data_IF_898284184461
#
_entry.id   IF_898284184461
#
_cell.length_a   1.000
_cell.length_b   1.000
_cell.length_c   1.000
_cell.angle_alpha   90.00
_cell.angle_beta   90.00
_cell.angle_gamma   90.00
#
_symmetry.space_group_name_H-M   'P 1'
#
loop_
_entity.id
_entity.type
_entity.pdbx_description
1 polymer ?
#
# COMPACT_ATOMS: atom_id res chain seq x y z
N UNK A 1 1.10 27.86 -0.47
CA UNK A 1 0.46 28.44 -1.80
C UNK A 1 0.12 27.50 -2.97
N UNK A 2 -0.94 28.21 -3.68
CA UNK A 2 -1.71 27.32 -4.58
C UNK A 2 -1.13 27.83 -6.22
N UNK A 3 -0.88 27.05 -7.22
CA UNK A 3 -0.83 26.81 -8.50
C UNK A 3 -0.78 27.84 -9.08
N UNK A 4 -0.94 28.31 -10.69
CA UNK A 4 -1.45 28.86 -11.32
C UNK A 4 -3.02 28.57 -11.82
N UNK A 5 -2.83 26.58 -11.77
CA UNK A 5 -4.01 26.08 -12.19
C UNK A 5 -5.04 25.63 -11.15
N UNK A 6 -5.05 26.39 -10.10
CA UNK A 6 -6.00 26.80 -8.41
C UNK A 6 -5.15 25.25 -8.08
N UNK A 7 -4.27 24.54 -7.94
CA UNK A 7 -4.01 23.03 -7.15
C UNK A 7 -3.04 23.48 -5.94
N UNK A 8 -3.35 22.95 -4.69
CA UNK A 8 -2.68 23.09 -3.51
C UNK A 8 -1.39 22.04 -4.17
N UNK A 9 0.11 22.47 -4.27
CA UNK A 9 1.10 21.32 -3.55
C UNK A 9 0.59 20.83 -2.69
N UNK A 10 1.08 19.34 -2.68
CA UNK A 10 0.76 18.55 -1.15
C UNK A 10 1.91 17.22 -1.31
N UNK A 11 1.72 16.17 -0.67
CA UNK A 11 2.77 15.32 -0.41
C UNK A 11 1.43 13.91 0.38
N UNK A 12 1.47 12.70 -0.47
CA UNK A 12 0.85 11.97 0.28
C UNK A 12 1.50 10.92 0.52
N UNK A 13 1.07 10.12 1.77
CA UNK A 13 2.44 9.12 2.56
C UNK A 13 1.84 7.68 2.80
N UNK A 14 2.25 6.87 1.77
CA UNK A 14 1.68 5.50 2.09
C UNK A 14 3.13 4.48 3.49
N UNK A 15 2.71 4.23 4.10
CA UNK A 15 3.63 3.39 5.58
C UNK A 15 3.05 2.21 5.50
N UNK A 16 4.03 0.87 5.11
CA UNK A 16 3.92 -0.27 4.65
C UNK A 16 4.46 -0.57 5.98
N UNK A 17 4.26 -2.15 6.62
CA UNK A 17 5.12 -2.81 7.54
C UNK A 17 5.45 -3.94 6.47
N UNK A 18 5.78 -5.07 6.96
CA UNK A 18 6.94 -6.30 6.39
C UNK A 18 5.57 -7.30 6.03
N UNK A 19 4.57 -7.18 6.81
CA UNK A 19 3.28 -8.06 6.50
C UNK A 19 2.54 -7.45 5.11
N UNK A 20 2.93 -6.30 4.55
CA UNK A 20 2.57 -6.24 3.32
C UNK A 20 0.74 -5.23 3.56
N UNK A 21 1.08 -5.27 5.37
CA UNK A 21 -0.22 -4.00 5.32
C UNK A 21 0.10 -2.59 5.30
N UNK A 22 -0.73 -1.54 5.18
CA UNK A 22 -0.30 -0.07 4.87
C UNK A 22 -1.16 0.38 6.19
N UNK A 23 -0.60 1.70 6.81
CA UNK A 23 -1.12 2.56 7.89
C UNK A 23 -2.17 3.20 7.37
N UNK A 24 -3.21 3.10 8.40
CA UNK A 24 -4.45 3.88 7.82
C UNK A 24 -4.66 4.50 8.75
N UNK A 25 -5.02 5.84 9.05
CA UNK A 25 -5.00 7.13 10.02
C UNK A 25 -6.57 7.02 9.53
N UNK A 26 -6.82 7.00 11.00
CA UNK A 26 -8.46 8.04 11.77
C UNK A 26 -8.33 9.69 11.86
N UNK A 27 -8.99 10.24 11.35
CA UNK A 27 -8.82 11.75 11.19
C UNK A 27 -9.60 12.30 12.43
N UNK A 28 -9.00 13.48 13.35
CA UNK A 28 -9.10 13.95 14.55
C UNK A 28 -10.47 14.36 14.47
N UNK A 29 -11.47 13.74 15.26
CA UNK A 29 -12.70 14.57 15.83
C UNK A 29 -13.52 14.20 14.20
N UNK A 30 -13.36 13.42 13.57
CA UNK A 30 -14.08 13.00 12.41
C UNK A 30 -14.02 11.09 12.30
N UNK A 31 -15.15 10.89 11.64
CA UNK A 31 -15.09 9.35 11.23
C UNK A 31 -14.56 8.78 9.95
N UNK A 32 -13.78 9.68 9.31
CA UNK A 32 -13.39 9.18 8.04
C UNK A 32 -11.86 9.52 8.06
N UNK A 33 -11.32 7.99 7.51
CA UNK A 33 -9.70 7.90 7.68
C UNK A 33 -8.91 7.99 6.21
N UNK A 34 -7.93 8.52 6.47
CA UNK A 34 -7.10 8.37 5.14
C UNK A 34 -5.56 8.51 5.76
N UNK A 35 -4.82 8.07 4.38
CA UNK A 35 -3.55 7.81 4.37
C UNK A 35 -2.57 9.51 4.71
N UNK A 36 -1.59 9.83 5.78
CA UNK A 36 -0.73 11.04 6.06
C UNK A 36 -0.74 12.31 4.91
N UNK A 37 -0.84 13.06 4.69
CA UNK A 37 -1.04 13.67 3.76
C UNK A 37 -0.82 15.44 4.15
N UNK A 38 0.40 16.64 3.44
CA UNK A 38 0.63 17.63 3.82
C UNK A 38 1.16 18.74 3.12
N UNK A 39 0.99 20.14 3.18
CA UNK A 39 1.08 20.81 1.99
C UNK A 39 3.13 20.98 2.11
N UNK A 40 3.19 20.90 0.53
CA UNK A 40 4.66 22.10 0.71
C UNK A 40 4.91 23.35 0.03
N UNK A 41 5.73 23.64 1.25
CA UNK A 41 5.97 25.02 1.44
C UNK A 41 6.74 25.40 0.41
N UNK A 42 7.37 26.77 0.07
CA UNK A 42 7.85 27.37 -1.12
C UNK A 42 9.55 27.22 -1.06
N UNK A 43 10.05 26.68 0.06
CA UNK A 43 11.28 26.68 0.50
C UNK A 43 11.59 25.14 0.27
N UNK A 44 10.57 24.18 0.54
CA UNK A 44 11.19 23.10 0.36
C UNK A 44 10.29 21.96 -0.87
N UNK A 45 11.46 20.86 -1.07
CA UNK A 45 11.13 19.99 -1.92
C UNK A 45 10.06 19.14 -1.51
N UNK A 46 9.33 18.76 -2.22
CA UNK A 46 8.68 17.27 -1.87
C UNK A 46 9.03 16.38 -0.93
N UNK A 47 10.27 15.89 -1.05
CA UNK A 47 11.07 14.95 0.35
C UNK A 47 11.02 15.97 1.73
N UNK A 48 11.65 16.96 1.33
CA UNK A 48 11.79 17.47 2.81
C UNK A 48 10.12 17.91 3.17
N UNK A 49 9.13 17.91 2.76
CA UNK A 49 7.66 18.17 2.93
C UNK A 49 7.06 16.82 3.53
N UNK A 50 7.38 15.60 3.25
CA UNK A 50 7.49 14.47 3.13
C UNK A 50 7.59 14.04 4.67
N UNK A 51 9.10 14.15 4.90
CA UNK A 51 9.15 13.91 6.35
C UNK A 51 9.24 14.93 7.54
N UNK A 52 8.85 16.13 7.14
CA UNK A 52 7.85 17.33 7.88
C UNK A 52 6.53 16.66 8.60
N UNK A 53 5.57 16.24 7.57
CA UNK A 53 4.19 15.77 7.58
C UNK A 53 4.84 14.38 8.39
N UNK A 54 5.77 13.46 8.11
CA UNK A 54 6.04 12.49 8.36
C UNK A 54 5.68 12.49 10.42
N UNK A 55 6.27 13.34 10.73
CA UNK A 55 6.70 13.67 11.66
C UNK A 55 5.78 14.48 12.33
N UNK A 56 5.16 15.14 12.06
CA UNK A 56 3.92 16.21 12.58
C UNK A 56 3.04 15.40 12.88
N UNK A 57 2.17 14.77 11.80
CA UNK A 57 1.28 13.54 11.28
C UNK A 57 1.36 12.17 12.30
N UNK A 58 2.44 11.67 12.36
CA UNK A 58 3.12 10.40 12.48
C UNK A 58 4.07 10.16 13.67
N UNK A 59 4.63 11.41 14.15
CA UNK A 59 5.61 11.57 14.99
C UNK A 59 7.25 10.39 14.85
N UNK A 60 7.11 10.10 13.18
CA UNK A 60 8.61 9.48 13.19
C UNK A 60 9.06 10.32 12.01
N UNK A 61 10.44 9.78 11.98
CA UNK A 61 11.42 10.80 11.44
C UNK A 61 12.42 9.52 10.71
N UNK A 62 13.28 10.34 9.65
CA UNK A 62 13.92 9.50 8.87
C UNK A 62 14.75 8.17 9.23
N UNK A 63 15.02 7.86 10.45
CA UNK A 63 15.49 6.80 10.70
C UNK A 63 14.46 5.58 11.08
N UNK A 64 13.38 6.02 10.96
CA UNK A 64 12.35 5.09 11.61
C UNK A 64 11.90 4.40 10.29
N UNK A 65 11.87 4.84 8.87
CA UNK A 65 11.35 4.54 8.00
C UNK A 65 12.14 4.35 6.86
N UNK A 66 12.25 3.83 5.61
CA UNK A 66 13.01 3.64 4.49
C UNK A 66 12.09 4.35 3.46
N UNK A 67 12.44 4.59 2.36
CA UNK A 67 11.81 5.61 1.17
C UNK A 67 11.98 3.81 0.50
N UNK A 68 10.89 3.48 -0.11
CA UNK A 68 11.32 2.74 -1.23
C UNK A 68 10.67 3.55 -2.51
N UNK A 69 10.00 4.19 -2.22
CA UNK A 69 9.25 4.60 -3.68
C UNK A 69 8.95 6.19 -3.70
N UNK A 70 9.05 6.65 -5.11
CA UNK A 70 7.92 7.96 -5.30
C UNK A 70 7.38 7.96 -6.16
N UNK A 71 6.13 8.31 -6.67
CA UNK A 71 5.09 8.21 -7.57
C UNK A 71 5.70 8.75 -8.39
N UNK A 72 6.05 8.34 -9.81
CA UNK A 72 6.37 9.02 -11.21
C UNK A 72 5.89 10.29 -11.46
N UNK A 73 4.70 10.92 -11.37
CA UNK A 73 3.71 11.95 -11.64
C UNK A 73 3.40 12.52 -10.75
N UNK A 74 2.53 13.72 -10.57
CA UNK A 74 1.79 14.55 -9.95
C UNK A 74 0.51 13.82 -10.20
N UNK A 75 -0.32 13.17 -8.78
CA UNK A 75 -1.38 12.85 -9.06
C UNK A 75 -2.20 14.30 -8.43
N UNK A 76 -3.59 14.58 -9.37
CA UNK A 76 -4.30 15.66 -9.08
C UNK A 76 -5.86 15.18 -8.44
N UNK A 77 -6.56 15.97 -7.76
CA UNK A 77 -7.71 15.47 -8.08
C UNK A 77 -8.70 17.07 -7.88
N UNK A 78 -10.47 17.13 -7.56
CA UNK A 78 -10.44 18.27 -7.89
C UNK A 78 -11.62 18.16 -6.54
N UNK A 79 -11.61 19.47 -5.53
CA UNK A 79 -12.46 19.61 -4.72
C UNK A 79 -14.22 18.96 -5.23
N UNK A 80 -15.03 18.41 -4.36
CA UNK A 80 -16.60 18.90 -5.12
C UNK A 80 -16.88 20.48 -4.04
N UNK A 81 -17.76 21.26 -5.29
CA UNK A 81 -18.13 22.93 -5.45
C UNK A 81 -18.48 22.95 -3.71
N UNK A 82 -19.03 22.08 -2.79
CA UNK A 82 -19.43 22.30 -1.36
C UNK A 82 -18.11 22.35 -0.53
N UNK A 83 -17.30 22.09 -1.29
CA UNK A 83 -15.97 21.89 -0.42
C UNK A 83 -14.78 22.85 -0.48
N UNK A 84 -14.82 23.69 -1.71
CA UNK A 84 -14.60 24.79 -2.21
C UNK A 84 -14.71 26.31 -1.31
N UNK A 85 -13.33 26.84 -0.84
CA UNK A 85 -13.71 27.88 0.01
C UNK A 85 -13.30 28.85 -0.73
N UNK A 86 -13.99 29.64 -0.77
CA UNK A 86 -14.56 30.83 -1.98
C UNK A 86 -13.88 32.05 -1.29
N UNK A 87 -13.94 31.97 -0.19
CA UNK A 87 -13.60 33.28 0.56
C UNK A 87 -11.78 33.28 0.57
N UNK A 88 -10.86 31.94 0.28
CA UNK A 88 -9.52 32.41 -0.30
C UNK A 88 -8.98 33.01 -1.56
N UNK A 89 -8.11 33.26 -1.65
CA UNK A 89 -8.32 34.39 -2.70
C UNK A 89 -6.41 33.99 -2.55
N UNK A 90 -5.68 33.47 -3.89
CA UNK A 90 -6.76 32.64 -4.87
C UNK A 90 -6.95 31.80 -4.54
N UNK A 91 -8.33 30.79 -5.19
CA UNK A 91 -9.12 30.12 -4.93
C UNK A 91 -8.64 28.74 -5.22
N UNK A 92 -8.34 27.68 -3.89
CA UNK A 92 -7.80 26.01 -4.35
C UNK A 92 -9.15 25.22 -4.74
N UNK A 93 -9.28 25.25 -6.10
CA UNK A 93 -9.69 23.69 -6.75
C UNK A 93 -9.79 22.56 -6.51
N UNK A 94 -8.58 22.26 -5.88
CA UNK A 94 -7.49 20.43 -6.08
C UNK A 94 -6.58 20.88 -5.20
N UNK A 95 -6.40 19.32 -5.00
CA UNK A 95 -4.76 19.26 -4.26
C UNK A 95 -4.18 18.44 -5.57
N UNK A 96 -2.47 18.61 -5.94
CA UNK A 96 -1.43 18.20 -7.03
C UNK A 96 -0.60 17.37 -5.71
N UNK A 97 -0.47 16.12 -5.87
CA UNK A 97 0.17 15.43 -4.45
C UNK A 97 1.21 14.53 -5.66
N UNK A 98 2.41 14.62 -4.89
CA UNK A 98 3.25 13.60 -5.07
C UNK A 98 3.41 12.62 -3.69
N UNK A 99 3.15 11.44 -4.65
CA UNK A 99 3.14 10.30 -3.43
C UNK A 99 4.30 9.59 -3.33
N UNK A 100 4.46 9.46 -1.60
CA UNK A 100 5.63 8.86 -1.33
C UNK A 100 5.05 7.25 -0.29
N UNK A 101 6.31 6.33 -1.15
CA UNK A 101 6.18 4.50 -0.21
C UNK A 101 6.94 4.47 0.79
N UNK A 102 6.79 4.18 1.83
CA UNK A 102 7.83 3.92 2.84
C UNK A 102 7.50 3.04 3.50
N UNK A 103 8.64 2.07 3.43
CA UNK A 103 8.31 1.05 4.63
C UNK A 103 9.01 1.45 6.41
N UNK A 104 8.20 0.87 7.25
CA UNK A 104 8.25 0.73 8.71
C UNK A 104 9.27 0.17 9.24
N UNK A 105 10.74 1.12 9.51
CA UNK A 105 12.03 -0.63 10.12
C UNK A 105 11.95 -0.17 11.43
N UNK A 106 11.62 0.79 12.38
CA UNK A 106 11.23 1.03 13.98
C UNK A 106 10.30 0.20 14.08
N UNK A 107 10.09 0.20 15.35
CA UNK A 107 9.26 -0.30 16.38
C UNK A 107 7.58 0.46 16.17
N UNK A 108 6.72 -0.68 15.77
CA UNK A 108 5.25 0.30 15.86
C UNK A 108 4.98 1.06 16.70
N UNK A 109 5.53 0.61 18.23
CA UNK A 109 5.08 1.83 19.31
C UNK A 109 5.38 3.13 19.23
N UNK A 110 6.58 3.91 18.09
CA UNK A 110 7.20 4.82 17.82
C UNK A 110 6.18 5.82 17.19
N UNK A 111 5.20 5.42 16.63
CA UNK A 111 4.25 6.04 15.83
C UNK A 111 3.37 6.24 16.86
N UNK A 112 3.72 8.19 16.44
CA UNK A 112 2.97 8.96 17.52
C UNK A 112 2.22 9.98 16.87
N UNK A 113 0.76 9.93 16.65
CA UNK A 113 -0.29 10.42 16.08
C UNK A 113 -0.25 11.90 17.11
N UNK A 114 -0.01 12.28 18.25
CA UNK A 114 -0.41 13.09 18.90
C UNK A 114 1.04 14.02 19.13
N UNK A 115 2.19 14.05 18.17
CA UNK A 115 3.19 14.48 17.93
C UNK A 115 3.49 16.32 18.14
N UNK A 116 2.34 16.36 17.88
CA UNK A 116 1.31 18.02 17.52
C UNK A 116 0.90 18.42 18.92
N UNK A 117 0.64 19.56 18.58
CA UNK A 117 -0.25 20.29 19.47
C UNK A 117 -1.87 20.36 18.55
N UNK A 118 -1.86 19.84 17.66
CA UNK A 118 -2.69 20.50 16.71
C UNK A 118 -3.32 19.09 15.82
N UNK A 119 -2.87 17.74 16.51
CA UNK A 119 -3.25 16.28 15.60
C UNK A 119 -3.54 16.57 14.64
N UNK A 120 -3.68 15.87 13.06
CA UNK A 120 -4.43 15.38 12.20
C UNK A 120 -5.43 14.60 12.58
N UNK A 121 -5.02 13.17 12.90
CA UNK A 121 -5.19 12.06 13.42
C UNK A 121 -5.70 11.99 15.18
N UNK A 122 -6.28 11.07 15.33
CA UNK A 122 -6.60 10.33 16.63
C UNK A 122 -6.53 9.22 16.88
N UNK A 123 -5.70 8.46 15.81
CA UNK A 123 -5.48 6.88 15.59
C UNK A 123 -5.14 6.71 14.52
N UNK A 124 -4.76 5.51 14.38
CA UNK A 124 -4.39 4.63 13.37
C UNK A 124 -4.33 3.03 13.59
N UNK A 125 -4.38 1.57 12.43
CA UNK A 125 -4.54 0.53 12.12
C UNK A 125 -3.67 0.14 11.03
N UNK A 126 -2.99 -0.74 11.07
CA UNK A 126 -3.00 -1.32 9.96
C UNK A 126 -4.09 -2.14 9.32
N UNK A 127 -4.06 -2.08 7.68
CA UNK A 127 -4.96 -2.35 7.11
C UNK A 127 -4.47 -2.89 5.89
N UNK A 128 -5.36 -4.05 5.12
CA UNK A 128 -4.78 -5.03 4.11
C UNK A 128 -4.45 -3.97 3.16
N UNK A 129 -3.81 -3.83 2.19
CA UNK A 129 -2.80 -3.05 0.62
C UNK A 129 -4.09 -2.21 0.43
N UNK A 130 -5.21 -2.90 -0.29
CA UNK A 130 -6.40 -2.70 -1.20
C UNK A 130 -7.44 -1.65 -0.44
N UNK A 131 -7.64 -1.83 1.20
CA UNK A 131 -8.71 -1.86 1.97
C UNK A 131 -8.81 0.48 1.40
N UNK A 132 -7.87 0.89 1.17
CA UNK A 132 -7.66 2.39 1.69
C UNK A 132 -8.29 2.53 0.11
N UNK A 133 -8.25 1.98 -0.82
CA UNK A 133 -8.98 2.45 -2.16
C UNK A 133 -10.20 1.86 -2.25
N UNK A 134 -10.80 1.61 -1.53
CA UNK A 134 -12.23 1.21 -1.04
C UNK A 134 -13.42 2.35 -0.19
N UNK A 135 -12.28 2.64 0.68
CA UNK A 135 -12.90 3.24 2.09
C UNK A 135 -12.67 4.70 2.10
N UNK A 136 -12.09 5.46 1.14
CA UNK A 136 -11.37 6.71 0.54
C UNK A 136 -12.59 7.51 0.21
N UNK A 137 -12.96 8.98 0.69
CA UNK A 137 -13.83 9.68 -0.14
C UNK A 137 -13.51 9.35 -1.11
N UNK A 138 -15.09 9.63 -2.53
CA UNK A 138 -15.14 9.58 -3.99
C UNK A 138 -13.90 9.99 -4.50
N UNK A 139 -14.15 11.06 -4.17
CA UNK A 139 -13.24 12.26 -5.19
C UNK A 139 -12.00 11.67 -5.04
N UNK A 140 -11.42 11.23 -3.87
CA UNK A 140 -9.87 10.94 -3.56
C UNK A 140 -9.48 9.40 -4.11
N UNK A 141 -10.75 8.68 -4.67
CA UNK A 141 -10.59 6.98 -5.04
C UNK A 141 -9.46 7.06 -6.37
N UNK A 142 -9.78 7.70 -7.09
CA UNK A 142 -9.22 7.74 -8.44
C UNK A 142 -7.84 7.70 -8.25
N UNK A 143 -6.81 8.84 -7.47
CA UNK A 143 -5.56 9.31 -6.97
C UNK A 143 -5.02 8.26 -6.12
N UNK A 144 -5.87 7.68 -5.03
CA UNK A 144 -5.61 6.53 -4.27
C UNK A 144 -5.57 5.11 -5.16
N UNK A 145 -6.58 4.73 -6.31
CA UNK A 145 -6.29 3.70 -6.86
C UNK A 145 -4.42 3.72 -8.15
N UNK A 146 -4.44 5.31 -8.22
CA UNK A 146 -2.68 5.26 -9.52
C UNK A 146 -1.78 5.11 -8.61
N UNK A 147 -2.04 5.94 -7.18
CA UNK A 147 -0.92 5.48 -6.09
C UNK A 147 -0.33 4.13 -5.99
N UNK A 148 -1.66 3.08 -5.39
CA UNK A 148 -1.68 2.12 -4.86
C UNK A 148 -1.06 1.33 -5.42
N UNK A 149 -1.77 1.73 -7.03
CA UNK A 149 -1.20 0.61 -8.33
C UNK A 149 0.68 0.63 -8.49
N UNK A 150 1.22 1.69 -8.63
CA UNK A 150 2.35 1.80 -8.64
C UNK A 150 3.00 1.11 -7.64
N UNK A 151 2.62 1.14 -6.10
CA UNK A 151 3.09 1.22 -5.46
C UNK A 151 3.30 -0.85 -4.73
N UNK A 152 2.33 -1.26 -5.38
CA UNK A 152 1.82 -2.61 -5.68
C UNK A 152 2.83 -2.87 -6.41
N UNK A 153 3.12 -2.95 -7.65
CA UNK A 153 4.11 -2.78 -8.37
C UNK A 153 5.64 -3.43 -7.57
N UNK A 154 6.30 -1.91 -7.12
CA UNK A 154 7.14 -2.10 -6.26
C UNK A 154 7.10 -3.33 -4.89
N UNK A 155 5.84 -3.51 -4.46
CA UNK A 155 6.09 -3.89 -3.05
C UNK A 155 5.93 -5.38 -3.24
N UNK A 156 4.86 -6.40 -4.21
CA UNK A 156 5.01 -7.47 -4.62
C UNK A 156 5.78 -8.36 -5.86
N UNK A 157 7.04 -7.35 -6.33
CA UNK A 157 8.12 -7.48 -7.09
C UNK A 157 8.98 -8.04 -6.22
N UNK A 158 9.53 -6.97 -5.14
CA UNK A 158 10.10 -7.26 -4.16
C UNK A 158 10.01 -8.48 -3.14
N UNK A 159 8.56 -8.82 -2.69
CA UNK A 159 7.91 -9.96 -2.60
C UNK A 159 8.80 -11.48 -3.54
N UNK A 160 8.61 -10.97 -4.87
CA UNK A 160 9.22 -12.21 -5.67
C UNK A 160 10.77 -11.83 -5.88
N UNK A 161 11.20 -11.12 -5.48
CA UNK A 161 12.49 -10.77 -6.21
C UNK A 161 13.53 -11.52 -4.33
N UNK A 162 12.98 -11.62 -3.61
CA UNK A 162 13.40 -11.78 -2.36
C UNK A 162 12.87 -13.53 -1.83
N UNK A 163 12.51 -14.15 -2.79
CA UNK A 163 11.86 -15.80 -2.47
C UNK A 163 12.73 -16.55 -3.30
N UNK A 164 14.09 -16.62 -3.35
CA UNK A 164 14.88 -18.11 -3.94
C UNK A 164 16.31 -17.38 -3.59
N UNK A 165 16.37 -18.06 -2.32
CA UNK A 165 17.46 -18.64 -1.95
C UNK A 165 17.28 -19.85 -0.57
N UNK A 166 17.21 -20.82 -0.55
CA UNK A 166 17.68 -22.12 0.19
C UNK A 166 16.40 -22.59 0.83
N UNK A 167 15.85 -23.85 0.57
CA UNK A 167 14.97 -24.87 1.41
C UNK A 167 14.21 -25.35 0.60
N UNK A 168 13.88 -25.70 -0.98
CA UNK A 168 13.11 -26.67 -1.50
C UNK A 168 14.27 -27.64 -2.50
N UNK A 169 15.12 -28.14 -1.90
CA UNK A 169 15.98 -29.28 -2.80
C UNK A 169 16.54 -30.57 -1.81
N UNK A 170 15.63 -31.22 -0.68
CA UNK A 170 15.48 -32.24 -0.35
C UNK A 170 14.38 -32.97 -0.23
N UNK A 171 13.49 -33.05 -0.64
CA UNK A 171 12.29 -34.29 -0.52
C UNK A 171 11.40 -34.49 -1.70
N UNK A 172 12.29 -34.44 -2.76
CA UNK A 172 11.48 -35.56 -4.20
C UNK A 172 12.05 -37.12 -4.28
N UNK A 173 13.20 -37.44 -3.26
CA UNK A 173 13.80 -39.10 -3.40
C UNK A 173 13.57 -39.81 -2.53
N UNK A 174 12.61 -39.80 -2.05
CA UNK A 174 12.53 -40.69 -0.65
C UNK A 174 11.01 -41.32 -0.77
N UNK A 175 9.67 -41.15 -2.30
CA UNK A 175 8.68 -41.37 -1.90
C UNK A 175 8.65 -42.83 -3.02
N UNK A 176 9.45 -43.03 -3.95
CA UNK A 176 9.26 -44.38 -4.67
C UNK A 176 10.18 -45.74 -4.27
N UNK A 177 10.80 -45.69 -2.87
CA UNK A 177 11.22 -47.28 -3.07
C UNK A 177 10.59 -47.91 -1.40
N UNK A 178 9.12 -48.17 -1.37
CA UNK A 178 8.67 -48.89 0.07
C UNK A 178 6.95 -49.34 -0.61
N UNK A 179 6.65 -49.62 -1.99
CA UNK A 179 6.07 -51.36 -2.06
C UNK A 179 6.48 -52.43 -3.18
N UNK A 180 7.36 -53.49 -2.78
CA UNK A 180 7.73 -54.60 -2.99
C UNK A 180 6.66 -55.50 -2.54
N UNK A 181 5.94 -56.28 -3.53
CA UNK A 181 5.87 -57.81 -3.58
C UNK A 181 4.78 -58.34 -2.18
N UNK A 182 3.78 -58.31 -2.83
CA UNK A 182 2.77 -59.45 -2.44
C UNK A 182 2.77 -60.92 -3.83
N UNK A 183 2.78 -61.65 -3.89
CA UNK A 183 2.74 -62.98 -5.01
C UNK A 183 1.59 -63.45 -5.37
N UNK A 184 1.22 -63.57 -6.90
CA UNK A 184 0.81 -64.43 -7.62
C UNK A 184 -0.42 -64.80 -7.24
N UNK A 185 -1.85 -65.07 -8.40
CA UNK A 185 -2.44 -66.39 -8.47
C UNK A 185 -3.41 -65.48 -9.66
N UNK A 186 -3.16 -66.94 -10.47
CA UNK A 186 -4.17 -67.03 -11.45
C UNK A 186 -5.36 -66.54 -11.88
N UNK A 187 -5.98 -66.37 -12.65
CA UNK A 187 -7.12 -66.68 -13.50
C UNK A 187 -7.27 -65.70 -14.88
N UNK A 188 -8.03 -67.43 -15.92
CA UNK A 188 -7.77 -66.99 -17.30
C UNK A 188 -9.60 -66.74 -17.70
N UNK A 189 -8.64 -66.05 -18.94
CA UNK A 189 -9.68 -65.69 -20.36
C UNK A 189 -11.25 -65.67 -20.06
N UNK A 190 -11.49 -64.55 -20.77
CA UNK A 190 -12.42 -64.98 -22.32
C UNK A 190 -12.31 -63.76 -22.94
N UNK A 191 -13.03 -64.07 -23.89
CA UNK A 191 -12.89 -63.74 -25.39
C UNK A 191 -14.69 -63.01 -25.88
N UNK A 192 -14.51 -61.51 -26.17
CA UNK A 192 -15.35 -61.63 -26.66
C UNK A 192 -15.60 -61.29 -28.31
N UNK A 193 -16.35 -62.15 -28.48
CA UNK A 193 -17.30 -62.32 -30.19
C UNK A 193 -18.09 -61.39 -30.15
N UNK A 194 -17.98 -60.54 -31.73
CA UNK A 194 -18.44 -59.96 -32.69
C UNK A 194 -19.56 -60.67 -33.42
N UNK A 195 -20.77 -60.41 -33.07
CA UNK A 195 -21.99 -60.21 -34.15
C UNK A 195 -23.02 -59.35 -34.17
N UNK A 196 -22.99 -59.67 -35.38
CA UNK A 196 -23.83 -58.27 -36.45
C UNK A 196 -25.21 -59.35 -36.27
N UNK A 197 -26.24 -58.24 -36.31
CA UNK A 197 -27.73 -58.47 -36.53
C UNK A 197 -28.21 -57.41 -37.57
#
# INVERSE_FOLDING_TARGET
MIDFDGYRPNVGIVICNRKGQVLWAKRYGQNSWQFPQGGINDDETAEQAMYRELFEEVGLTRKDVKLLYVSKQWLRYKLPKRLLRYDSKPMCIGQKQRWFLLQLVSDEKDINMQATKSPEFDGWRWVSFWYPVRQVVSFKKEVYRKAMKEFAAVLFNLKTAGGSTSQQNENKLAYSNSHKKYSSKKYQKRAFHRIRG
#
